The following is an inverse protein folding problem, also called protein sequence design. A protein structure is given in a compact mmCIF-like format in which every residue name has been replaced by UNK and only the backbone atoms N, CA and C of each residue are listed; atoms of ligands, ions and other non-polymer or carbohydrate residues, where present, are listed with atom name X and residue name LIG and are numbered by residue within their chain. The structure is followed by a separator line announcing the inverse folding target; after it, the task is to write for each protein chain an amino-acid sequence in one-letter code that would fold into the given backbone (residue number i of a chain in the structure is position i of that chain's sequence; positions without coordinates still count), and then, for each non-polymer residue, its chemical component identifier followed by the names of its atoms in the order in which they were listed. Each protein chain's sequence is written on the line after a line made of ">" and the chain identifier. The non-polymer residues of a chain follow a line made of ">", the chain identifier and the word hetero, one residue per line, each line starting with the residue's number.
data_IF_672921787021
#
_entry.id   IF_672921787021
#
_cell.length_a   1.000
_cell.length_b   1.000
_cell.length_c   1.000
_cell.angle_alpha   90.00
_cell.angle_beta   90.00
_cell.angle_gamma   90.00
#
_symmetry.space_group_name_H-M   'P 1'
#
loop_
_entity.id
_entity.type
_entity.pdbx_description
1 polymer ?
#
# COMPACT_ATOMS: atom_id res chain seq x y z
N UNK A 1 9.18 -4.30 -5.67
CA UNK A 1 7.71 -4.31 -5.72
C UNK A 1 7.29 -3.76 -6.82
N UNK A 2 5.84 -4.85 -6.90
CA UNK A 2 4.77 -4.39 -8.51
C UNK A 2 4.05 -3.17 -8.60
N UNK A 3 4.02 -2.72 -7.34
CA UNK A 3 3.15 -1.60 -7.66
C UNK A 3 3.96 -0.18 -7.81
N UNK A 4 5.75 -0.33 -7.81
CA UNK A 4 6.55 0.75 -8.42
C UNK A 4 6.36 2.00 -7.50
N UNK A 5 5.95 2.03 -6.00
CA UNK A 5 5.66 2.99 -5.09
C UNK A 5 6.88 2.90 -4.18
N UNK A 6 6.86 3.82 -3.07
CA UNK A 6 7.57 4.15 -2.13
C UNK A 6 6.64 4.24 -0.74
N UNK A 7 6.79 4.04 0.44
CA UNK A 7 6.20 4.03 1.58
C UNK A 7 7.30 4.38 2.80
N UNK A 8 6.43 4.47 3.80
CA UNK A 8 7.29 5.05 5.12
C UNK A 8 6.37 5.35 6.27
N UNK A 9 6.56 5.28 7.42
CA UNK A 9 6.16 5.40 8.82
C UNK A 9 6.79 5.19 10.23
N UNK A 10 5.75 5.77 11.46
CA UNK A 10 5.98 5.32 12.13
C UNK A 10 4.67 4.39 12.73
N UNK A 11 4.96 3.66 13.80
CA UNK A 11 3.63 2.76 14.82
C UNK A 11 2.24 3.71 14.56
N UNK A 12 2.38 4.68 14.79
CA UNK A 12 0.90 5.28 14.55
C UNK A 12 0.33 6.36 13.43
N UNK A 13 1.49 6.10 12.44
CA UNK A 13 0.95 7.04 10.94
C UNK A 13 2.17 6.54 10.18
N UNK A 14 1.45 6.04 8.89
CA UNK A 14 2.32 5.95 7.67
C UNK A 14 2.09 6.47 6.22
N UNK A 15 2.44 6.57 5.66
CA UNK A 15 2.22 6.71 4.09
C UNK A 15 3.02 6.28 2.87
N UNK A 16 2.23 6.60 1.89
CA UNK A 16 2.86 6.13 0.54
C UNK A 16 2.52 6.45 -0.68
N UNK A 17 3.34 6.52 -1.53
CA UNK A 17 3.21 7.36 -3.18
C UNK A 17 3.58 5.89 -3.80
N UNK A 18 1.88 5.76 -4.78
CA UNK A 18 1.45 4.99 -5.74
C UNK A 18 1.21 5.20 -7.03
N UNK A 19 1.61 4.67 -7.93
CA UNK A 19 1.23 5.16 -9.81
C UNK A 19 -0.24 5.23 -9.47
N UNK A 20 -0.55 6.08 -10.52
CA UNK A 20 -2.40 6.27 -10.44
C UNK A 20 -2.97 4.90 -10.96
N UNK A 21 -2.54 4.39 -11.58
CA UNK A 21 -2.97 3.51 -12.91
C UNK A 21 -3.14 1.94 -11.84
N UNK A 22 -2.30 2.42 -10.65
CA UNK A 22 -2.19 1.24 -9.98
C UNK A 22 -2.78 0.70 -8.46
N UNK A 23 -3.84 1.78 -8.38
CA UNK A 23 -4.39 2.88 -7.30
C UNK A 23 -5.22 1.63 -6.76
N UNK A 24 -5.95 0.58 -7.51
CA UNK A 24 -7.30 -0.37 -7.06
C UNK A 24 -6.20 -1.86 -6.71
N UNK A 25 -5.19 -2.11 -7.20
CA UNK A 25 -4.06 -3.07 -7.26
C UNK A 25 -3.74 -2.99 -5.98
N UNK A 26 -2.65 -1.50 -5.69
CA UNK A 26 -2.69 -1.59 -3.97
C UNK A 26 -3.73 -1.56 -2.94
N UNK A 27 -4.92 -0.96 -3.32
CA UNK A 27 -5.90 -1.40 -2.21
C UNK A 27 -6.15 -3.05 -2.02
N UNK A 28 -6.30 -3.61 -3.16
CA UNK A 28 -6.41 -5.11 -3.15
C UNK A 28 -5.45 -5.67 -2.01
N UNK A 29 -4.19 -5.66 -2.70
CA UNK A 29 -3.25 -5.94 -1.88
C UNK A 29 -3.25 -5.68 -0.22
N UNK A 30 -3.60 -4.28 0.25
CA UNK A 30 -3.70 -3.75 1.47
C UNK A 30 -4.45 -4.27 2.38
N UNK A 31 -5.85 -4.27 1.58
CA UNK A 31 -6.96 -5.03 2.07
C UNK A 31 -6.61 -6.69 2.77
N UNK A 32 -5.96 -7.58 1.96
CA UNK A 32 -5.84 -9.13 1.92
C UNK A 32 -4.61 -8.79 3.32
N UNK A 33 -3.61 -7.83 2.98
CA UNK A 33 -2.64 -8.00 4.18
C UNK A 33 -3.37 -7.50 5.63
N UNK A 34 -4.01 -6.70 5.49
CA UNK A 34 -4.65 -6.42 6.87
C UNK A 34 -6.15 -7.78 7.43
N UNK A 35 -6.26 -8.19 6.33
CA UNK A 35 -7.76 -9.19 6.69
C UNK A 35 -7.19 -10.45 7.02
N UNK A 36 -5.77 -10.56 7.29
CA UNK A 36 -4.61 -12.01 7.46
C UNK A 36 -3.93 -11.52 8.64
N UNK A 37 -3.81 -10.49 9.32
CA UNK A 37 -3.40 -10.30 10.86
C UNK A 37 -4.02 -10.55 11.82
#
# INVERSE_FOLDING_TARGET
>A
SELGGSGGGHDKACGAVIPKDKMKKFLQEMDSRLSNS
#
